data_IF_028723799285
#
_entry.id   IF_028723799285
#
_cell.length_a   1.000
_cell.length_b   1.000
_cell.length_c   1.000
_cell.angle_alpha   90.00
_cell.angle_beta   90.00
_cell.angle_gamma   90.00
#
_symmetry.space_group_name_H-M   'P 1'
#
loop_
_entity.id
_entity.type
_entity.pdbx_description
1 polymer ?
#
# COMPACT_ATOMS: atom_id res chain seq x y z
N UNK A 1 -8.76 8.48 2.44
CA UNK A 1 -7.68 8.54 2.88
C UNK A 1 -6.98 7.61 1.74
N UNK A 2 -7.30 6.72 1.58
CA UNK A 2 -6.85 5.27 0.20
C UNK A 2 -6.86 5.91 -1.10
N UNK A 3 -7.33 7.24 -1.48
CA UNK A 3 -7.27 7.63 -2.90
C UNK A 3 -6.17 7.88 -3.25
N UNK A 4 -5.70 7.39 -4.66
CA UNK A 4 -4.79 7.43 -5.24
C UNK A 4 -3.74 8.45 -6.10
N UNK A 5 -4.79 9.36 -6.35
CA UNK A 5 -4.77 10.67 -6.97
C UNK A 5 -5.07 11.85 -5.86
N UNK A 6 -5.50 11.40 -4.56
CA UNK A 6 -4.56 12.71 -3.48
C UNK A 6 -3.39 12.97 -3.03
N UNK A 7 -2.83 13.86 -3.44
CA UNK A 7 -1.81 14.35 -3.27
C UNK A 7 -1.53 14.56 -1.25
N UNK A 8 -0.96 13.87 -0.79
CA UNK A 8 -0.55 13.47 0.76
C UNK A 8 0.63 12.49 0.77
N UNK A 9 1.84 12.99 1.65
CA UNK A 9 2.87 12.01 1.63
C UNK A 9 2.38 10.37 2.42
N UNK A 10 3.14 9.35 2.13
CA UNK A 10 2.77 8.45 2.66
C UNK A 10 2.57 8.31 4.22
N UNK A 11 3.77 9.12 4.51
CA UNK A 11 3.60 9.17 6.00
C UNK A 11 2.34 9.43 6.88
N UNK A 12 2.18 10.92 6.75
CA UNK A 12 0.60 11.49 6.63
C UNK A 12 -0.75 10.59 6.31
N UNK A 13 -0.62 9.74 5.14
CA UNK A 13 -1.50 8.87 4.72
C UNK A 13 -1.41 7.91 5.84
N UNK A 14 -0.73 7.51 6.26
CA UNK A 14 -0.62 6.31 7.43
C UNK A 14 -1.18 6.40 8.95
N UNK A 15 -0.18 7.92 9.09
CA UNK A 15 -1.00 8.77 10.44
C UNK A 15 -2.79 8.81 10.61
N UNK A 16 -3.59 9.39 9.54
CA UNK A 16 -4.35 9.93 9.45
C UNK A 16 -5.52 8.23 9.39
N UNK A 17 -5.09 7.55 8.86
CA UNK A 17 -5.33 5.41 8.74
C UNK A 17 -5.33 5.02 9.99
N UNK A 18 -4.00 4.77 10.10
CA UNK A 18 -4.08 4.66 12.14
C UNK A 18 -5.01 5.45 12.75
N UNK A 19 -4.79 6.56 12.79
CA UNK A 19 -5.97 7.29 13.82
C UNK A 19 -7.56 6.86 13.22
N UNK A 20 -7.87 6.70 12.05
CA UNK A 20 -9.84 6.10 12.28
C UNK A 20 -9.34 4.95 12.43
N UNK A 21 -8.56 3.74 12.01
CA UNK A 21 -8.63 2.61 12.06
C UNK A 21 -8.64 2.70 13.85
N UNK A 22 -7.86 3.06 15.06
CA UNK A 22 -8.20 2.66 16.03
C UNK A 22 -9.65 3.32 16.43
N UNK A 23 -10.19 4.51 16.27
CA UNK A 23 -11.62 4.57 16.75
C UNK A 23 -12.46 3.58 15.79
N UNK A 24 -12.31 3.13 14.59
CA UNK A 24 -13.19 2.05 13.92
C UNK A 24 -13.09 0.82 14.98
N UNK A 25 -11.88 0.07 15.32
CA UNK A 25 -11.29 -1.18 16.09
C UNK A 25 -12.33 -0.62 17.69
N UNK A 26 -12.08 0.58 18.01
CA UNK A 26 -12.99 0.53 19.60
C UNK A 26 -13.95 0.30 19.80
N UNK A 27 -15.00 0.81 18.31
CA UNK A 27 -16.57 0.55 18.29
C UNK A 27 -17.08 -1.02 17.65
N UNK A 28 -16.07 -1.48 17.09
CA UNK A 28 -16.12 -2.63 16.14
C UNK A 28 -15.90 -4.02 17.60
N UNK A 29 -14.70 -3.75 18.19
CA UNK A 29 -14.53 -4.66 20.07
C UNK A 29 -15.33 -5.60 19.52
N UNK A 30 -16.74 -5.58 20.12
CA UNK A 30 -17.98 -6.47 20.90
C UNK A 30 -18.50 -7.88 19.70
N UNK A 31 -17.72 -6.85 18.62
CA UNK A 31 -18.63 -7.97 17.73
C UNK A 31 -17.61 -9.36 17.01
N UNK A 32 -16.97 -9.49 17.47
CA UNK A 32 -16.12 -10.76 17.85
C UNK A 32 -15.29 -10.97 15.85
N UNK A 33 -15.27 -9.94 15.45
CA UNK A 33 -14.99 -9.40 13.75
C UNK A 33 -13.62 -9.92 13.52
N UNK A 34 -12.74 -11.03 14.14
CA UNK A 34 -11.58 -11.13 13.77
C UNK A 34 -10.79 -11.48 12.28
N UNK A 35 -11.79 -12.52 11.74
CA UNK A 35 -11.36 -12.77 10.56
C UNK A 35 -11.67 -12.11 9.51
N UNK A 36 -12.73 -11.09 9.79
CA UNK A 36 -13.25 -10.11 8.43
C UNK A 36 -12.35 -8.79 8.56
N UNK A 37 -11.77 -8.57 9.95
CA UNK A 37 -10.85 -7.74 10.38
C UNK A 37 -9.26 -7.77 9.35
N UNK A 38 -8.92 -8.99 9.67
CA UNK A 38 -7.64 -9.40 8.67
C UNK A 38 -8.25 -9.48 7.31
N UNK A 39 -8.80 -9.77 7.02
CA UNK A 39 -9.22 -9.60 5.49
C UNK A 39 -9.47 -8.11 5.17
N UNK A 40 -9.94 -6.81 5.82
CA UNK A 40 -9.64 -5.30 5.36
C UNK A 40 -8.52 -5.19 5.91
N UNK A 41 -7.76 -5.58 6.72
CA UNK A 41 -6.12 -5.06 7.10
C UNK A 41 -5.86 -5.53 5.66
N UNK A 42 -5.64 -7.01 5.00
CA UNK A 42 -4.89 -7.08 3.69
C UNK A 42 -5.67 -6.42 2.53
N UNK A 43 -6.67 -6.18 2.83
CA UNK A 43 -7.18 -5.21 1.61
C UNK A 43 -6.55 -3.52 1.74
N UNK A 44 -6.53 -2.91 3.01
CA UNK A 44 -5.94 -1.42 3.19
C UNK A 44 -4.47 -1.49 3.07
N UNK A 45 -3.45 -2.84 3.33
CA UNK A 45 -2.35 -2.56 3.08
C UNK A 45 -2.07 -2.68 1.43
N UNK A 46 -2.88 -3.53 0.60
CA UNK A 46 -3.00 -3.63 -1.02
C UNK A 46 -3.35 -2.30 -1.32
N UNK A 47 -4.13 -1.23 -1.01
CA UNK A 47 -4.40 0.06 -1.50
C UNK A 47 -3.25 0.65 -1.09
N UNK A 48 -2.82 1.00 0.08
CA UNK A 48 -1.20 1.25 0.67
C UNK A 48 -0.40 1.31 -0.29
N UNK A 49 -0.18 0.14 -0.41
CA UNK A 49 1.12 -0.40 -1.94
C UNK A 49 0.98 0.10 -3.22
N UNK A 50 -0.59 0.26 -3.61
CA UNK A 50 -1.19 0.85 -5.06
C UNK A 50 -0.60 2.64 -4.62
N UNK A 51 -0.68 3.06 -3.85
CA UNK A 51 -0.52 4.47 -4.00
C UNK A 51 0.73 4.40 -4.05
N UNK A 52 1.52 4.03 -2.89
CA UNK A 52 3.28 3.94 -3.01
C UNK A 52 3.76 3.73 -5.00
N UNK A 53 2.75 2.78 -4.96
CA UNK A 53 3.02 2.70 -6.61
C UNK A 53 3.18 3.70 -7.95
N UNK A 54 2.13 4.42 -7.15
CA UNK A 54 1.86 5.84 -7.87
C UNK A 54 2.71 6.54 -8.15
N UNK A 55 2.92 6.89 -6.31
CA UNK A 55 4.16 7.66 -6.40
C UNK A 55 5.74 7.84 -7.06
N UNK A 56 5.55 6.36 -7.44
CA UNK A 56 7.19 5.98 -7.82
C UNK A 56 6.65 6.08 -9.50
N UNK A 57 6.46 7.22 -10.29
CA UNK A 57 6.29 7.46 -11.14
C UNK A 57 7.07 6.75 -12.21
N UNK A 58 8.35 7.10 -11.79
CA UNK A 58 9.48 6.93 -12.68
C UNK A 58 10.00 5.49 -12.63
N UNK A 59 10.62 4.65 -13.58
CA UNK A 59 10.81 3.41 -13.76
C UNK A 59 12.06 3.12 -12.63
N UNK A 60 13.20 4.54 -12.97
CA UNK A 60 14.15 4.58 -12.20
C UNK A 60 14.22 4.70 -10.61
N UNK A 61 13.26 5.31 -9.97
CA UNK A 61 12.45 5.57 -8.83
C UNK A 61 12.05 4.15 -8.65
N UNK A 62 11.71 3.65 -8.98
CA UNK A 62 11.07 1.93 -8.73
C UNK A 62 11.97 1.41 -8.58
N UNK A 63 13.19 1.07 -9.79
CA UNK A 63 14.21 0.35 -9.32
C UNK A 63 15.16 0.51 -8.07
N UNK A 64 15.13 1.90 -7.94
CA UNK A 64 15.91 2.35 -6.76
C UNK A 64 15.53 2.05 -4.97
N UNK A 65 13.81 2.37 -5.20
CA UNK A 65 13.12 1.76 -4.01
C UNK A 65 13.00 0.72 -3.68
N UNK A 66 12.52 -0.30 -4.82
CA UNK A 66 12.99 -1.69 -4.62
C UNK A 66 13.79 -2.29 -4.62
N UNK A 67 15.28 -2.05 -4.67
CA UNK A 67 16.40 -2.79 -4.26
C UNK A 67 16.82 -1.88 -2.46
N UNK A 68 16.46 -0.92 -2.69
CA UNK A 68 17.00 -0.11 -1.23
C UNK A 68 15.83 -1.38 -0.44
N UNK A 69 14.64 -1.78 -0.86
CA UNK A 69 14.03 -2.64 0.11
C UNK A 69 13.85 -4.48 0.11
N UNK A 70 15.49 -4.06 -0.89
CA UNK A 70 16.09 -5.61 -0.76
C UNK A 70 15.82 -6.70 -1.71
N UNK A 71 15.01 -5.83 -2.46
CA UNK A 71 14.14 -6.69 -3.53
C UNK A 71 15.16 -7.17 -4.65
N UNK A 72 15.24 -8.52 -5.18
CA UNK A 72 16.57 -9.23 -5.90
C UNK A 72 16.79 -8.53 -6.94
N UNK A 73 17.83 -7.86 -7.85
CA UNK A 73 18.06 -7.05 -8.69
C UNK A 73 16.75 -7.68 -10.49
N UNK A 74 17.23 -8.76 -10.34
CA UNK A 74 16.05 -9.24 -11.47
C UNK A 74 14.86 -9.26 -11.43
N UNK A 75 13.75 -8.92 -10.48
CA UNK A 75 12.92 -8.74 -9.82
C UNK A 75 12.31 -7.15 -9.67
N UNK A 76 13.06 -6.49 -9.14
CA UNK A 76 13.48 -4.82 -9.54
C UNK A 76 12.98 -4.70 -11.20
N UNK A 77 14.07 -5.16 -11.96
CA UNK A 77 13.46 -4.88 -13.35
C UNK A 77 12.66 -5.02 -13.99
N UNK A 78 11.73 -6.56 -13.49
CA UNK A 78 10.91 -6.78 -14.02
C UNK A 78 9.54 -6.46 -13.55
N UNK A 79 9.70 -5.92 -12.05
CA UNK A 79 8.27 -5.44 -11.86
C UNK A 79 8.11 -3.60 -12.12
N UNK A 80 9.89 -3.06 -12.47
CA UNK A 80 9.77 -1.91 -12.51
C UNK A 80 9.46 -1.29 -14.08
N UNK A 81 9.70 -2.25 -14.96
CA UNK A 81 9.13 -2.48 -16.33
C UNK A 81 7.80 -2.56 -16.65
N UNK A 82 7.35 -3.11 -15.86
CA UNK A 82 6.01 -3.89 -16.59
C UNK A 82 5.02 -2.68 -16.81
N UNK A 83 4.20 -3.32 -17.90
CA UNK A 83 3.21 -2.45 -18.21
C UNK A 83 1.71 -2.73 -17.28
N UNK A 84 1.80 -3.14 -16.27
CA UNK A 84 0.60 -3.90 -15.39
C UNK A 84 0.38 -2.64 -14.70
N UNK A 85 -1.13 -2.40 -14.72
CA UNK A 85 -1.57 -1.45 -13.59
C UNK A 85 -0.98 -0.91 -12.57
N UNK A 86 -1.39 -0.12 -11.35
CA UNK A 86 -0.79 -0.34 -10.51
C UNK A 86 -1.50 -1.02 -9.33
N UNK A 87 -2.81 -1.40 -9.34
CA UNK A 87 -3.79 -2.45 -8.45
C UNK A 87 -3.20 -3.98 -8.93
N UNK A 88 -2.32 -3.96 -10.36
CA UNK A 88 -2.25 -5.20 -10.41
C UNK A 88 -0.64 -5.46 -9.82
N UNK A 89 0.07 -4.13 -10.04
CA UNK A 89 1.42 -4.51 -9.19
C UNK A 89 1.42 -4.37 -7.99
N UNK A 90 0.27 -3.95 -7.21
CA UNK A 90 0.06 -3.91 -5.90
C UNK A 90 0.08 -5.54 -4.51
N UNK A 91 -0.48 -6.52 -5.89
CA UNK A 91 -0.88 -8.15 -5.43
C UNK A 91 0.41 -8.20 -4.58
N UNK A 92 1.40 -8.12 -5.27
CA UNK A 92 2.77 -9.10 -3.95
C UNK A 92 2.72 -8.37 -2.31
#
# INVERSE_FOLDING_TARGET
LTNRTWSISMEERIRRLNRYLMGWLGYFRLASAKTHLQTLNKWIRRRLRMCLWKQWKRVRTRIRELRALGVPEWACFKMANSRRGAWEMSRN
#
